data_IF_656965608608
#
_entry.id   IF_656965608608
#
_cell.length_a   1.000
_cell.length_b   1.000
_cell.length_c   1.000
_cell.angle_alpha   90.00
_cell.angle_beta   90.00
_cell.angle_gamma   90.00
#
_symmetry.space_group_name_H-M   'P 1'
#
loop_
_entity.id
_entity.type
_entity.pdbx_description
1 polymer ?
#
# COMPACT_ATOMS: atom_id res chain seq x y z
N UNK A 1 -8.15 -14.52 4.75
CA UNK A 1 -8.73 -13.32 5.11
C UNK A 1 -7.68 -12.29 3.76
N UNK A 2 -8.05 -11.62 3.21
CA UNK A 2 -7.21 -10.56 2.86
C UNK A 2 -7.98 -9.64 3.04
N UNK A 3 -7.59 -8.07 4.02
CA UNK A 3 -7.43 -6.77 4.47
C UNK A 3 -7.04 -6.10 3.57
N UNK A 4 -8.08 -5.29 2.53
CA UNK A 4 -7.75 -4.58 1.03
C UNK A 4 -8.34 -3.54 1.21
N UNK A 5 -9.05 -3.12 2.32
CA UNK A 5 -9.76 -1.41 2.15
C UNK A 5 -10.43 -1.61 3.51
N UNK A 6 -10.23 -0.01 4.13
CA UNK A 6 -10.62 0.50 5.39
C UNK A 6 -12.30 -0.02 5.75
N UNK A 7 -13.08 -0.40 4.82
CA UNK A 7 -14.09 -1.09 4.92
C UNK A 7 -14.15 -2.36 5.70
N UNK A 8 -13.00 -3.12 5.14
CA UNK A 8 -13.18 -4.57 5.64
C UNK A 8 -12.95 -4.19 7.31
N UNK A 9 -11.74 -3.17 7.77
CA UNK A 9 -11.31 -2.85 8.79
C UNK A 9 -12.31 -2.56 9.63
N UNK A 10 -13.09 -1.54 9.49
CA UNK A 10 -14.28 -1.23 9.81
C UNK A 10 -14.81 -1.78 10.15
N UNK A 11 -15.68 -2.68 9.54
CA UNK A 11 -16.70 -4.06 9.56
C UNK A 11 -16.23 -5.21 11.10
N UNK A 12 -14.57 -5.18 10.95
CA UNK A 12 -14.13 -5.94 11.88
C UNK A 12 -14.09 -5.26 13.04
N UNK A 13 -13.78 -3.91 13.21
CA UNK A 13 -13.43 -3.02 14.27
C UNK A 13 -15.23 -2.47 15.19
N UNK A 14 -16.60 -3.29 13.84
CA UNK A 14 -18.17 -2.67 14.19
C UNK A 14 -17.99 -1.12 14.29
N UNK A 15 -17.10 -0.58 13.59
CA UNK A 15 -16.54 0.96 13.35
C UNK A 15 -18.25 1.86 12.66
N UNK A 16 -19.25 2.41 13.13
CA UNK A 16 -19.77 3.38 12.82
C UNK A 16 -19.32 4.15 11.53
N UNK A 17 -20.89 4.29 10.51
CA UNK A 17 -20.48 5.27 9.20
C UNK A 17 -19.93 6.60 9.87
N UNK A 18 -20.53 6.90 10.92
CA UNK A 18 -20.21 8.48 11.17
C UNK A 18 -18.41 8.72 11.41
N UNK A 19 -18.22 7.10 12.23
CA UNK A 19 -16.73 6.87 12.69
C UNK A 19 -15.66 6.72 11.53
N UNK A 20 -16.31 6.06 10.56
CA UNK A 20 -15.94 6.52 9.26
C UNK A 20 -15.39 7.90 8.58
N UNK A 21 -15.86 8.66 8.70
CA UNK A 21 -16.18 9.76 8.24
C UNK A 21 -14.81 10.26 8.82
N UNK A 22 -14.94 10.26 10.29
CA UNK A 22 -13.71 10.40 10.95
C UNK A 22 -12.40 10.05 10.48
N UNK A 23 -12.55 9.00 10.40
CA UNK A 23 -10.87 8.16 10.05
C UNK A 23 -10.70 8.18 8.52
N UNK A 24 -11.84 8.70 7.66
CA UNK A 24 -11.35 9.29 6.45
C UNK A 24 -10.67 10.69 6.79
N UNK A 25 -11.54 11.31 6.87
CA UNK A 25 -10.85 13.34 7.28
C UNK A 25 -9.58 12.90 7.49
N UNK A 26 -9.01 12.49 8.96
CA UNK A 26 -8.20 12.63 9.10
C UNK A 26 -6.78 11.48 8.51
N UNK A 27 -7.50 10.45 7.84
CA UNK A 27 -6.19 9.98 7.25
C UNK A 27 -5.90 9.59 5.99
N UNK A 28 -7.06 10.26 4.72
CA UNK A 28 -6.40 10.77 3.76
C UNK A 28 -5.81 12.15 3.36
N UNK A 29 -5.52 13.33 4.08
CA UNK A 29 -5.13 14.03 3.72
C UNK A 29 -3.11 13.69 3.94
N UNK A 30 -2.89 12.78 4.94
CA UNK A 30 -1.75 12.17 5.30
C UNK A 30 -1.53 11.83 4.32
N UNK A 31 -1.90 10.28 3.94
CA UNK A 31 -1.57 8.89 2.67
C UNK A 31 -1.50 9.44 1.52
N UNK A 32 -2.03 10.68 1.07
CA UNK A 32 -2.36 11.05 -0.41
C UNK A 32 -1.40 11.89 -0.70
N UNK A 33 -0.25 12.47 0.13
CA UNK A 33 0.64 13.21 0.09
C UNK A 33 1.19 12.93 -1.40
N UNK A 34 1.77 14.06 -1.89
CA UNK A 34 2.69 13.43 -3.44
C UNK A 34 3.22 12.44 -3.26
N UNK A 35 4.68 12.67 -2.17
CA UNK A 35 5.77 11.61 -2.27
C UNK A 35 5.12 10.21 -1.73
N UNK A 36 4.17 9.97 -0.88
CA UNK A 36 3.24 8.81 -0.82
C UNK A 36 2.58 8.10 -1.53
N UNK A 37 1.93 8.89 -2.85
CA UNK A 37 1.35 8.48 -4.12
C UNK A 37 2.51 7.95 -4.87
N UNK A 38 3.65 8.93 -4.84
CA UNK A 38 4.84 8.74 -5.88
C UNK A 38 5.69 7.05 -5.78
N UNK A 39 5.91 7.06 -3.80
CA UNK A 39 6.98 5.68 -3.87
C UNK A 39 5.98 4.62 -3.38
N UNK A 40 4.78 5.03 -3.22
CA UNK A 40 3.75 3.46 -3.52
C UNK A 40 3.84 3.00 -5.02
N UNK A 41 3.78 3.80 -6.17
CA UNK A 41 3.79 3.84 -7.42
C UNK A 41 5.03 2.84 -7.66
N UNK A 42 6.36 3.81 -7.43
CA UNK A 42 7.70 3.61 -7.03
C UNK A 42 7.87 1.40 -6.96
N UNK A 43 7.79 1.27 -5.76
CA UNK A 43 7.60 0.19 -5.03
C UNK A 43 6.46 -1.00 -5.62
N UNK A 44 5.90 -0.64 -5.74
CA UNK A 44 5.05 -1.11 -7.06
C UNK A 44 5.45 -1.89 -8.18
N UNK A 45 5.96 -0.67 -9.21
CA UNK A 45 7.05 -0.74 -10.44
C UNK A 45 8.42 -2.19 -9.93
N UNK A 46 8.91 -1.00 -9.12
CA UNK A 46 9.69 -2.38 -9.11
C UNK A 46 9.61 -3.71 -8.51
N UNK A 47 8.92 -3.84 -7.84
CA UNK A 47 8.16 -5.54 -7.67
C UNK A 47 8.19 -6.11 -8.67
N UNK A 48 7.29 -5.14 -9.80
CA UNK A 48 7.34 -6.03 -10.98
C UNK A 48 8.52 -6.24 -12.03
N UNK A 49 9.04 -5.23 -11.93
CA UNK A 49 9.98 -5.22 -12.88
C UNK A 49 11.15 -6.67 -12.46
N UNK A 50 11.38 -6.59 -10.74
CA UNK A 50 12.03 -8.27 -10.53
C UNK A 50 11.30 -9.47 -10.90
N UNK A 51 9.86 -9.05 -11.17
CA UNK A 51 9.52 -10.35 -10.94
C UNK A 51 9.40 -10.54 -12.65
N UNK A 52 9.63 -9.38 -13.61
CA UNK A 52 9.61 -9.44 -15.28
C UNK A 52 10.79 -10.27 -15.50
N UNK A 53 12.12 -9.63 -14.87
CA UNK A 53 13.21 -10.12 -14.61
C UNK A 53 13.48 -11.45 -14.69
N UNK A 54 12.61 -12.16 -13.57
CA UNK A 54 12.98 -13.62 -13.32
C UNK A 54 12.10 -14.27 -14.48
N UNK A 55 11.07 -13.85 -14.60
CA UNK A 55 10.40 -14.66 -15.74
C UNK A 55 11.03 -14.82 -16.80
N UNK A 56 11.75 -13.39 -17.60
CA UNK A 56 12.50 -13.35 -18.56
C UNK A 56 13.48 -14.34 -18.46
N UNK A 57 14.33 -14.64 -17.50
CA UNK A 57 15.62 -15.70 -17.25
C UNK A 57 14.81 -16.75 -17.38
N UNK A 58 13.55 -16.96 -17.16
CA UNK A 58 13.01 -18.82 -16.90
C UNK A 58 12.19 -19.44 -18.28
N UNK A 59 11.61 -18.21 -18.82
CA UNK A 59 10.82 -18.75 -19.56
C UNK A 59 10.00 -17.03 -20.48
N UNK A 60 11.34 -17.02 -21.35
CA UNK A 60 11.06 -15.66 -21.86
C UNK A 60 9.84 -15.89 -23.06
N UNK A 61 9.05 -14.42 -23.09
CA UNK A 61 7.83 -14.19 -23.68
C UNK A 61 7.90 -13.03 -24.61
N UNK A 62 7.04 -12.47 -25.49
CA UNK A 62 7.00 -11.71 -25.90
C UNK A 62 6.30 -10.46 -24.96
N UNK A 63 5.39 -10.84 -24.61
CA UNK A 63 4.40 -10.07 -23.25
C UNK A 63 5.48 -9.69 -22.53
N UNK A 64 6.22 -10.78 -22.04
CA UNK A 64 7.19 -10.39 -20.72
C UNK A 64 7.88 -9.20 -21.03
N UNK A 65 8.64 -9.48 -22.04
CA UNK A 65 9.46 -8.36 -22.61
C UNK A 65 8.63 -7.07 -22.87
N UNK A 66 7.88 -6.67 -23.06
CA UNK A 66 6.96 -6.04 -23.75
C UNK A 66 6.95 -5.13 -22.59
N UNK A 67 5.92 -5.75 -21.29
CA UNK A 67 5.87 -5.10 -19.88
C UNK A 67 6.89 -4.51 -19.58
N UNK A 68 8.19 -5.43 -19.63
CA UNK A 68 8.94 -5.08 -18.81
C UNK A 68 9.71 -3.83 -19.42
N UNK A 69 9.68 -3.58 -20.74
CA UNK A 69 9.80 -2.23 -21.41
C UNK A 69 8.84 -1.25 -20.75
N UNK A 70 7.62 -1.40 -20.51
CA UNK A 70 6.40 -0.70 -20.19
C UNK A 70 6.95 0.09 -18.77
N UNK A 71 7.48 -1.52 -17.82
CA UNK A 71 7.48 -0.99 -16.53
C UNK A 71 9.05 0.33 -16.60
N UNK A 72 9.77 -0.14 -16.86
CA UNK A 72 10.71 0.28 -17.30
C UNK A 72 10.56 2.39 -17.68
N UNK A 73 9.78 2.31 -18.79
CA UNK A 73 9.53 3.49 -19.03
C UNK A 73 8.23 4.34 -18.13
N UNK A 74 7.55 3.64 -17.13
CA UNK A 74 7.02 4.11 -15.87
C UNK A 74 8.22 4.87 -14.77
N UNK A 75 8.62 4.01 -14.25
CA UNK A 75 9.82 4.35 -13.65
C UNK A 75 10.79 5.53 -14.27
N UNK A 76 11.50 5.32 -15.72
CA UNK A 76 11.25 6.87 -16.10
C UNK A 76 10.88 8.15 -15.90
N UNK A 77 9.65 7.88 -15.84
CA UNK A 77 8.56 8.98 -16.06
C UNK A 77 8.35 9.44 -14.29
N UNK A 78 8.17 8.33 -14.00
CA UNK A 78 8.09 8.95 -12.30
C UNK A 78 9.21 9.56 -11.84
N UNK A 79 10.52 9.19 -11.93
CA UNK A 79 12.15 9.57 -11.77
C UNK A 79 12.16 11.33 -12.14
N UNK A 80 11.28 11.69 -13.70
CA UNK A 80 10.75 13.21 -13.98
C UNK A 80 10.27 13.73 -12.47
N UNK A 81 9.10 12.86 -12.39
CA UNK A 81 7.97 13.48 -11.32
C UNK A 81 8.68 13.31 -9.88
N UNK A 82 9.66 13.17 -9.24
CA UNK A 82 10.49 13.23 -8.11
C UNK A 82 11.62 13.74 -8.02
N UNK A 83 12.23 13.40 -8.97
CA UNK A 83 13.82 14.55 -8.95
C UNK A 83 13.49 16.14 -9.04
N UNK A 84 13.52 16.23 -7.68
CA UNK A 84 13.96 18.01 -7.55
C UNK A 84 15.29 17.68 -7.57
N UNK A 85 16.04 19.29 -9.02
CA UNK A 85 17.12 18.95 -8.73
C UNK A 85 17.91 19.97 -7.70
N UNK A 86 18.03 20.42 -6.76
CA UNK A 86 18.77 20.76 -5.47
C UNK A 86 19.75 21.99 -6.00
N UNK A 87 20.14 21.79 -6.82
CA UNK A 87 21.26 22.96 -7.68
C UNK A 87 20.82 24.13 -8.48
N UNK A 88 19.07 23.54 -8.31
CA UNK A 88 17.94 25.13 -9.38
C UNK A 88 17.29 25.79 -7.77
N UNK A 89 18.15 25.46 -6.91
CA UNK A 89 17.65 26.27 -5.14
C UNK A 89 17.76 27.82 -5.33
N UNK A 90 17.18 28.55 -6.04
CA UNK A 90 16.69 29.87 -6.35
C UNK A 90 15.34 30.26 -6.26
N UNK A 91 14.56 30.25 -5.47
CA UNK A 91 12.97 30.75 -5.29
C UNK A 91 12.78 32.10 -5.92
N UNK A 92 14.07 32.80 -6.65
CA UNK A 92 13.44 33.59 -7.55
C UNK A 92 13.82 33.32 -9.38
N UNK A 93 14.35 31.95 -9.58
CA UNK A 93 14.81 31.90 -11.25
C UNK A 93 13.47 31.89 -11.44
N UNK A 94 13.08 32.45 -12.47
CA UNK A 94 12.60 31.78 -14.11
C UNK A 94 12.80 30.60 -14.31
N UNK A 95 11.25 29.77 -14.83
CA UNK A 95 11.63 28.83 -15.18
C UNK A 95 12.85 28.26 -16.45
N UNK A 96 13.39 27.55 -16.45
CA UNK A 96 14.43 27.43 -17.74
C UNK A 96 14.18 27.60 -18.63
N UNK A 97 14.76 28.54 -19.85
CA UNK A 97 14.34 28.74 -20.51
C UNK A 97 14.73 27.46 -21.79
N UNK A 98 13.29 26.86 -22.06
CA UNK A 98 13.13 25.67 -22.78
C UNK A 98 14.21 26.15 -24.40
N UNK A 99 14.99 25.24 -24.66
CA UNK A 99 16.00 25.57 -25.91
C UNK A 99 15.01 25.29 -26.84
N UNK A 100 14.64 26.42 -28.18
CA UNK A 100 13.56 26.00 -28.82
C UNK A 100 13.50 24.41 -29.69
N UNK A 101 14.77 23.39 -29.56
CA UNK A 101 14.99 22.42 -30.01
C UNK A 101 14.80 21.36 -28.92
N UNK A 102 13.93 21.59 -27.89
CA UNK A 102 13.90 20.62 -26.31
C UNK A 102 12.80 19.90 -26.59
N UNK A 103 12.47 18.61 -26.48
CA UNK A 103 10.79 18.16 -27.21
C UNK A 103 10.03 18.55 -25.74
N UNK A 104 8.96 18.56 -26.03
CA UNK A 104 7.82 19.00 -25.20
C UNK A 104 7.89 17.60 -24.17
N UNK A 105 8.40 17.42 -23.37
CA UNK A 105 8.65 16.17 -22.75
C UNK A 105 7.63 17.18 -21.02
N UNK A 106 6.47 17.68 -21.91
CA UNK A 106 5.32 17.57 -20.74
C UNK A 106 4.27 16.06 -20.89
N UNK A 107 5.20 15.41 -19.42
CA UNK A 107 4.53 14.31 -19.35
C UNK A 107 3.07 14.93 -18.46
N UNK A 108 2.07 13.52 -18.80
CA UNK A 108 0.81 13.54 -18.09
C UNK A 108 0.70 12.67 -17.14
N UNK A 109 0.30 12.76 -16.38
CA UNK A 109 -0.78 11.29 -15.23
C UNK A 109 -0.97 10.68 -16.22
N UNK A 110 -1.68 11.01 -17.15
CA UNK A 110 -3.00 10.20 -18.51
C UNK A 110 -1.61 9.24 -18.83
N UNK A 111 -0.46 10.03 -19.27
CA UNK A 111 0.96 8.93 -19.89
C UNK A 111 1.09 7.50 -19.36
N UNK A 112 1.02 8.00 -17.78
CA UNK A 112 1.20 6.60 -16.95
C UNK A 112 0.18 5.99 -16.70
N UNK A 113 -1.16 6.42 -16.62
CA UNK A 113 -2.40 5.43 -16.64
C UNK A 113 -2.05 4.80 -17.96
N UNK A 114 -2.04 5.34 -19.20
CA UNK A 114 -1.96 4.44 -20.47
C UNK A 114 -1.08 2.94 -20.50
N UNK A 115 -0.10 3.34 -19.49
CA UNK A 115 1.50 2.42 -19.58
C UNK A 115 0.68 1.85 -18.31
N UNK A 116 0.02 2.10 -17.45
CA UNK A 116 -1.15 0.96 -16.14
C UNK A 116 -1.78 -0.04 -17.27
N UNK A 117 -2.64 0.65 -17.78
CA UNK A 117 -3.83 -0.34 -18.99
C UNK A 117 -2.85 -1.10 -19.81
N UNK A 118 -2.41 -1.03 -20.65
CA UNK A 118 -1.41 -1.86 -21.25
C UNK A 118 -0.54 -2.97 -20.29
N UNK A 119 -0.38 -2.48 -19.09
CA UNK A 119 0.35 -3.46 -18.49
C UNK A 119 -0.56 -4.76 -17.77
N UNK A 120 -2.07 -4.21 -17.55
CA UNK A 120 -2.67 -4.72 -16.56
C UNK A 120 -3.40 -5.62 -18.19
N UNK A 121 -3.22 -5.14 -19.60
CA UNK A 121 -3.98 -6.27 -20.39
C UNK A 121 -2.81 -7.25 -20.73
N UNK A 122 -1.79 -6.67 -21.12
CA UNK A 122 -0.57 -7.68 -21.35
C UNK A 122 -0.56 -8.92 -20.50
N UNK A 123 -0.67 -8.23 -19.13
CA UNK A 123 -0.15 -9.27 -18.58
C UNK A 123 -1.53 -9.84 -17.80
N UNK A 124 -2.69 -9.65 -18.24
CA UNK A 124 -3.55 -10.66 -17.83
C UNK A 124 -3.69 -12.22 -17.53
N UNK A 125 -2.88 -12.68 -19.18
CA UNK A 125 -3.16 -13.85 -18.85
C UNK A 125 -1.94 -14.63 -17.92
N UNK A 126 -0.69 -13.75 -18.01
CA UNK A 126 0.37 -14.37 -17.04
C UNK A 126 -0.08 -14.86 -15.40
N UNK A 127 -0.91 -16.30 -15.43
CA UNK A 127 -1.39 -16.78 -14.11
C UNK A 127 -0.22 -15.91 -12.80
N UNK A 128 1.21 -16.42 -12.96
CA UNK A 128 2.09 -15.84 -12.03
C UNK A 128 2.57 -14.35 -11.31
N UNK A 129 1.85 -13.83 -11.84
CA UNK A 129 1.48 -11.97 -11.77
C UNK A 129 0.35 -11.67 -11.41
N UNK A 130 -0.70 -12.65 -10.90
CA UNK A 130 -2.55 -12.33 -10.42
C UNK A 130 -1.80 -11.01 -9.40
N UNK A 131 -0.89 -11.05 -8.46
CA UNK A 131 -0.81 -10.53 -7.55
C UNK A 131 -0.52 -9.14 -7.57
N UNK A 132 0.46 -8.66 -8.37
CA UNK A 132 0.93 -7.72 -8.89
C UNK A 132 0.15 -6.64 -10.10
N UNK A 133 -0.38 -7.72 -10.63
CA UNK A 133 -1.71 -7.05 -12.17
C UNK A 133 -2.86 -6.65 -11.12
N UNK A 134 -3.30 -7.45 -9.77
CA UNK A 134 -4.09 -6.90 -8.79
C UNK A 134 -3.53 -5.32 -7.72
N UNK A 135 -2.68 -5.01 -8.16
CA UNK A 135 -2.20 -3.77 -7.43
C UNK A 135 -1.91 -2.39 -8.73
N UNK A 136 -1.66 -3.16 -9.50
CA UNK A 136 -1.57 -2.36 -10.75
C UNK A 136 -3.01 -1.52 -10.95
N UNK A 137 -4.25 -2.75 -11.12
CA UNK A 137 -5.21 -2.66 -11.28
C UNK A 137 -6.04 -1.61 -9.79
N UNK A 138 -5.30 -1.99 -8.59
CA UNK A 138 -5.44 -0.80 -7.61
C UNK A 138 -5.21 0.75 -7.68
N UNK A 139 -4.06 0.88 -8.46
CA UNK A 139 -3.13 1.97 -8.56
C UNK A 139 -4.19 2.58 -9.90
N UNK A 140 -4.59 2.16 -10.80
CA UNK A 140 -5.57 2.91 -11.90
C UNK A 140 -6.16 3.56 -11.42
N UNK A 141 -7.37 3.30 -10.35
CA UNK A 141 -8.17 3.71 -9.56
C UNK A 141 -7.58 5.49 -9.40
N UNK A 142 -6.29 5.38 -8.54
CA UNK A 142 -6.03 6.79 -8.14
C UNK A 142 -5.20 7.88 -9.48
N UNK A 143 -4.95 6.98 -10.44
CA UNK A 143 -4.08 7.51 -11.99
C UNK A 143 -5.86 8.23 -12.79
N UNK A 144 -6.57 7.59 -12.43
CA UNK A 144 -8.05 7.59 -13.38
C UNK A 144 -8.02 9.36 -12.62
N UNK A 145 -8.07 9.62 -11.65
CA UNK A 145 -8.53 10.95 -10.77
C UNK A 145 -7.51 12.26 -11.17
N UNK A 146 -6.23 11.98 -11.10
CA UNK A 146 -5.13 12.28 -11.64
C UNK A 146 -4.97 12.82 -13.05
N UNK A 147 -5.46 12.04 -13.68
CA UNK A 147 -4.94 12.09 -15.09
C UNK A 147 -4.72 13.19 -15.52
N UNK A 148 -5.72 14.57 -15.39
CA UNK A 148 -5.31 15.80 -16.30
C UNK A 148 -3.99 16.05 -15.81
N UNK A 149 -3.58 16.33 -14.69
CA UNK A 149 -2.67 17.21 -13.98
C UNK A 149 -0.74 16.55 -14.79
N UNK A 150 -0.22 17.66 -15.01
CA UNK A 150 0.65 17.50 -15.96
C UNK A 150 1.95 17.10 -14.60
N UNK A 151 2.91 16.45 -15.40
CA UNK A 151 4.27 16.38 -14.64
C UNK A 151 5.34 16.98 -15.88
N UNK A 152 5.43 18.05 -15.14
CA UNK A 152 7.04 19.01 -15.72
C UNK A 152 8.27 18.84 -14.65
N UNK A 153 9.11 18.34 -14.88
CA UNK A 153 10.16 18.59 -14.46
C UNK A 153 11.42 20.27 -14.91
N UNK A 154 10.73 21.20 -15.91
CA UNK A 154 11.30 22.04 -16.07
C UNK A 154 10.10 23.74 -15.46
N UNK A 155 9.47 23.38 -14.36
CA UNK A 155 8.50 24.22 -13.82
C UNK A 155 9.49 24.62 -12.28
N UNK A 156 8.92 26.11 -12.18
CA UNK A 156 9.51 26.73 -11.11
C UNK A 156 9.23 26.05 -9.75
N UNK A 157 10.17 25.83 -8.47
CA UNK A 157 9.35 25.06 -7.45
C UNK A 157 7.90 25.64 -6.70
N UNK A 158 7.62 26.89 -6.83
CA UNK A 158 6.19 27.28 -6.81
C UNK A 158 5.03 26.33 -7.21
N UNK A 159 5.52 26.43 -8.33
CA UNK A 159 4.27 25.92 -9.36
C UNK A 159 4.26 23.81 -9.23
N UNK A 160 5.88 23.63 -8.89
CA UNK A 160 5.90 21.89 -8.81
C UNK A 160 4.80 21.77 -7.51
N UNK A 161 5.19 22.37 -6.34
CA UNK A 161 4.47 22.77 -5.14
C UNK A 161 2.75 22.88 -5.71
N UNK A 162 2.52 23.32 -6.32
CA UNK A 162 1.12 23.42 -6.44
C UNK A 162 0.63 22.14 -7.27
N UNK A 163 1.31 21.79 -8.14
CA UNK A 163 1.26 20.37 -8.41
C UNK A 163 1.13 19.41 -7.64
N UNK A 164 1.96 19.27 -7.01
CA UNK A 164 1.97 18.22 -5.77
C UNK A 164 0.63 18.24 -4.54
N UNK A 165 0.37 19.33 -4.35
CA UNK A 165 -0.72 20.15 -3.78
C UNK A 165 -1.81 19.57 -4.38
N UNK A 166 -2.31 19.79 -6.01
CA UNK A 166 -3.18 19.21 -6.53
C UNK A 166 -3.43 17.98 -6.47
N UNK A 167 -2.39 17.15 -6.23
CA UNK A 167 -2.40 15.66 -6.80
C UNK A 167 -3.09 15.26 -5.41
N UNK A 168 -2.53 16.01 -4.04
CA UNK A 168 -2.90 15.41 -2.92
C UNK A 168 -4.60 16.12 -2.65
N UNK A 169 -4.84 17.19 -3.03
CA UNK A 169 -6.12 17.59 -3.25
C UNK A 169 -7.08 16.86 -3.95
N UNK A 170 -7.02 16.24 -4.69
CA UNK A 170 -7.67 15.36 -5.77
C UNK A 170 -7.56 14.04 -4.89
N UNK A 171 -7.14 13.62 -4.96
CA UNK A 171 -6.76 12.30 -4.14
C UNK A 171 -7.50 12.28 -2.72
N UNK A 172 -7.34 13.23 -1.79
CA UNK A 172 -8.20 13.16 -0.31
C UNK A 172 -9.01 12.83 -1.01
N UNK A 173 -10.15 14.03 -1.91
CA UNK A 173 -11.36 14.24 -2.46
C UNK A 173 -12.13 12.60 -2.70
N UNK A 174 -11.55 12.69 -3.73
CA UNK A 174 -12.16 11.44 -4.38
C UNK A 174 -11.93 10.17 -4.05
N UNK A 175 -10.88 9.62 -3.42
CA UNK A 175 -10.59 8.71 -3.04
C UNK A 175 -11.76 7.91 -1.78
N UNK A 176 -12.65 7.17 -2.15
CA UNK A 176 -13.09 7.24 -0.92
C UNK A 176 -12.49 5.96 0.32
N UNK A 177 -13.70 5.77 0.98
CA UNK A 177 -13.55 4.74 2.36
C UNK A 177 -13.17 3.21 1.71
N UNK A 178 -13.81 2.80 0.71
CA UNK A 178 -13.58 2.00 0.21
C UNK A 178 -12.66 2.04 -0.99
N UNK A 179 -12.23 2.93 -1.11
CA UNK A 179 -10.83 2.55 -2.22
C UNK A 179 -9.96 1.65 -1.84
N UNK A 180 -9.31 0.65 -2.78
CA UNK A 180 -8.65 -0.32 -2.49
C UNK A 180 -7.04 0.51 -2.78
N UNK A 181 -7.13 1.63 -3.35
CA UNK A 181 -6.14 2.48 -4.07
C UNK A 181 -5.78 3.62 -2.53
N UNK A 182 -6.86 4.09 -1.75
CA UNK A 182 -6.50 4.72 -0.38
C UNK A 182 -5.65 3.38 0.78
N UNK A 183 -6.47 2.58 0.34
CA UNK A 183 -5.83 1.47 1.31
C UNK A 183 -4.41 1.09 1.26
N UNK A 184 -3.74 0.89 -0.40
CA UNK A 184 -2.88 0.24 -0.94
C UNK A 184 -1.73 1.66 0.18
N UNK A 185 -2.31 2.93 -0.76
CA UNK A 185 -1.46 4.22 -0.13
C UNK A 185 -1.47 4.28 1.84
N UNK A 186 -2.13 4.00 2.46
CA UNK A 186 -2.03 3.59 3.68
C UNK A 186 -0.93 2.75 4.19
N UNK A 187 -1.30 1.48 4.01
CA UNK A 187 -0.64 0.82 3.90
C UNK A 187 1.64 0.81 3.36
N UNK A 188 1.49 1.65 2.97
CA UNK A 188 2.76 2.03 2.07
C UNK A 188 3.20 3.07 3.35
N UNK A 189 2.37 4.18 3.22
CA UNK A 189 1.94 4.99 4.80
C UNK A 189 2.97 4.45 6.06
N UNK A 190 2.27 3.66 6.24
CA UNK A 190 2.32 2.59 7.56
C UNK A 190 3.34 2.46 7.95
N UNK A 191 3.93 1.31 6.84
CA UNK A 191 4.92 0.19 7.03
C UNK A 191 6.21 -0.08 6.02
N UNK A 192 5.66 0.85 4.71
CA UNK A 192 6.45 1.20 3.62
C UNK A 192 5.95 -0.42 2.55
N UNK A 193 5.11 -0.72 2.92
CA UNK A 193 4.67 -2.10 1.79
C UNK A 193 3.24 -1.80 1.22
N UNK A 194 3.12 -2.20 0.29
CA UNK A 194 1.96 -2.08 -0.49
C UNK A 194 0.89 -3.04 -0.90
N UNK A 195 1.17 -4.47 -0.08
CA UNK A 195 0.80 -5.36 0.08
C UNK A 195 -0.71 -5.66 0.87
N UNK A 196 -1.20 -6.09 0.24
CA UNK A 196 -2.68 -6.66 1.55
C UNK A 196 -1.93 -7.07 2.69
N UNK A 197 -3.10 -6.95 3.51
CA UNK A 197 -2.73 -7.80 4.66
C UNK A 197 -3.42 -8.92 4.84
N UNK A 198 -3.18 -9.84 5.27
CA UNK A 198 -3.55 -11.48 5.07
C UNK A 198 -3.65 -12.09 7.02
N UNK A 199 -4.51 -12.24 7.07
CA UNK A 199 -5.03 -13.19 8.44
C UNK A 199 -5.84 -14.26 8.24
N UNK A 200 -5.45 -15.50 8.30
CA UNK A 200 -6.00 -16.68 7.99
C UNK A 200 -7.01 -17.08 9.39
N UNK A 201 -7.08 -16.71 10.52
CA UNK A 201 -8.09 -16.72 11.67
C UNK A 201 -8.66 -15.55 12.32
N UNK A 202 -9.82 -15.34 12.71
CA UNK A 202 -10.61 -14.38 12.98
C UNK A 202 -11.13 -14.93 14.08
N UNK A 203 -10.36 -13.78 15.27
CA UNK A 203 -10.97 -13.83 16.80
C UNK A 203 -12.36 -13.03 16.40
N UNK A 204 -12.00 -11.66 15.84
CA UNK A 204 -13.09 -10.98 16.07
C UNK A 204 -12.70 -9.80 17.34
N UNK A 205 -13.64 -9.02 17.80
CA UNK A 205 -13.79 -8.15 18.57
C UNK A 205 -14.59 -8.31 20.13
N UNK A 206 -14.09 -8.45 21.10
CA UNK A 206 -14.77 -8.73 22.46
C UNK A 206 -14.71 -7.38 23.04
N UNK A 207 -15.50 -7.55 24.17
CA UNK A 207 -15.38 -6.62 25.25
C UNK A 207 -14.64 -7.66 26.42
N UNK A 208 -13.82 -6.97 27.36
CA UNK A 208 -13.18 -7.44 28.43
C UNK A 208 -13.44 -6.93 30.11
N UNK A 209 -14.12 -8.08 30.49
CA UNK A 209 -14.53 -7.64 31.96
C UNK A 209 -15.86 -6.54 31.60
N UNK A 210 -15.82 -6.05 33.16
CA UNK A 210 -16.89 -4.86 33.30
C UNK A 210 -16.27 -3.36 32.96
N UNK A 211 -16.29 -3.18 31.80
CA UNK A 211 -15.29 -1.62 31.71
C UNK A 211 -15.33 -1.25 30.14
N UNK A 212 -14.81 0.02 29.35
CA UNK A 212 -15.07 0.12 28.51
C UNK A 212 -13.22 -0.08 27.65
N UNK A 213 -13.16 -1.44 27.66
CA UNK A 213 -11.97 -2.62 27.26
C UNK A 213 -12.25 -3.44 26.39
N UNK A 214 -11.97 -3.47 25.13
CA UNK A 214 -11.97 -4.48 24.14
C UNK A 214 -10.69 -4.89 23.90
N UNK A 215 -10.96 -6.67 23.32
CA UNK A 215 -9.50 -7.13 23.06
C UNK A 215 -9.97 -7.70 21.35
N UNK A 216 -8.90 -7.40 20.35
CA UNK A 216 -8.99 -7.76 19.37
C UNK A 216 -7.94 -9.24 18.98
N UNK A 217 -8.90 -10.46 18.31
CA UNK A 217 -7.78 -11.54 18.54
C UNK A 217 -7.61 -11.46 16.63
N UNK A 218 -6.28 -11.67 16.11
CA UNK A 218 -6.36 -12.42 14.73
C UNK A 218 -5.55 -13.29 15.25
N UNK A 219 -4.94 -14.24 14.22
CA UNK A 219 -3.98 -15.67 13.84
C UNK A 219 -3.62 -15.66 12.40
N UNK A 220 -2.66 -16.55 12.46
CA UNK A 220 -2.02 -16.91 11.49
C UNK A 220 -1.56 -18.01 12.18
N UNK A 221 -1.72 -19.01 10.37
CA UNK A 221 -1.41 -20.79 9.90
C UNK A 221 -0.08 -20.11 9.50
N UNK A 222 0.56 -20.58 10.67
CA UNK A 222 2.29 -21.74 10.07
C UNK A 222 2.24 -22.93 9.96
N UNK A 223 3.25 -23.33 8.94
CA UNK A 223 3.53 -24.63 8.13
C UNK A 223 4.59 -25.13 8.93
N UNK A 224 6.01 -24.54 9.40
CA UNK A 224 6.73 -25.13 10.23
C UNK A 224 7.43 -23.83 11.36
N UNK A 225 7.64 -24.54 12.89
CA UNK A 225 8.02 -23.73 13.82
C UNK A 225 9.83 -23.27 13.04
N UNK A 226 10.09 -22.83 12.18
CA UNK A 226 11.09 -22.71 12.07
C UNK A 226 11.19 -21.09 12.42
N UNK A 227 12.03 -20.99 12.90
CA UNK A 227 12.68 -19.49 13.82
C UNK A 227 12.21 -18.43 12.78
N UNK A 228 12.96 -18.59 11.72
CA UNK A 228 12.68 -17.07 10.30
C UNK A 228 10.88 -17.37 10.17
N UNK A 229 10.42 -18.53 10.00
CA UNK A 229 9.22 -18.47 9.62
C UNK A 229 7.92 -17.95 10.65
N UNK A 230 8.40 -18.39 12.23
CA UNK A 230 7.48 -18.22 12.96
C UNK A 230 8.02 -16.41 13.17
N UNK A 231 9.10 -16.34 13.23
CA UNK A 231 9.22 -14.63 12.87
C UNK A 231 8.26 -13.80 12.00
N UNK A 232 8.67 -14.19 10.78
CA UNK A 232 7.35 -13.55 9.70
C UNK A 232 6.29 -13.22 10.10
N UNK A 233 5.60 -14.60 10.29
CA UNK A 233 4.11 -14.87 10.67
C UNK A 233 3.73 -14.08 12.21
N UNK A 234 4.80 -13.62 12.78
CA UNK A 234 4.68 -12.33 14.08
C UNK A 234 4.58 -11.01 13.65
N UNK A 235 5.45 -10.72 12.45
CA UNK A 235 5.87 -9.52 12.02
C UNK A 235 5.04 -9.16 11.28
N UNK A 236 4.22 -10.59 10.34
CA UNK A 236 3.24 -10.28 9.41
C UNK A 236 1.80 -9.67 10.19
N UNK A 237 1.32 -10.23 11.02
CA UNK A 237 0.11 -10.35 12.13
C UNK A 237 0.33 -9.20 13.15
N UNK A 238 1.32 -8.72 13.99
CA UNK A 238 1.71 -7.45 14.59
C UNK A 238 1.26 -6.02 13.63
N UNK A 239 1.91 -6.32 12.29
CA UNK A 239 1.30 -5.25 11.25
C UNK A 239 -0.22 -5.24 10.90
N UNK A 240 -0.42 -6.42 10.99
CA UNK A 240 -2.30 -6.31 11.26
C UNK A 240 -2.97 -5.55 12.17
N UNK A 241 -2.69 -6.34 13.73
CA UNK A 241 -2.96 -5.91 14.36
C UNK A 241 -2.55 -4.40 14.86
N UNK A 242 -1.78 -3.62 14.51
CA UNK A 242 -1.57 -2.21 14.47
C UNK A 242 -1.81 -1.57 13.63
N UNK A 243 -2.26 -1.95 12.30
CA UNK A 243 -3.78 -1.46 11.24
C UNK A 243 -4.75 -1.06 12.33
N UNK A 244 -5.48 -2.38 12.89
CA UNK A 244 -6.35 -1.93 13.32
C UNK A 244 -6.28 -1.36 14.25
N UNK A 245 -5.34 -1.22 14.97
CA UNK A 245 -5.73 -0.53 16.39
C UNK A 245 -5.41 0.99 16.07
N UNK A 246 -4.44 1.15 14.90
CA UNK A 246 -4.40 2.69 14.10
C UNK A 246 -5.72 3.27 13.99
N UNK A 247 -6.36 2.24 13.40
CA UNK A 247 -7.88 3.26 13.13
C UNK A 247 -9.11 2.79 13.98
N UNK A 248 -9.01 1.97 15.11
CA UNK A 248 -9.45 2.20 15.72
C UNK A 248 -9.35 3.44 16.76
N UNK A 249 -8.26 3.97 16.84
CA UNK A 249 -7.23 4.93 17.92
C UNK A 249 -7.97 6.61 16.61
N UNK A 250 -7.95 6.34 15.15
CA UNK A 250 -8.54 7.44 14.43
C UNK A 250 -9.94 7.37 14.26
N UNK A 251 -10.56 6.38 14.73
CA UNK A 251 -12.17 6.58 14.90
C UNK A 251 -12.55 6.90 16.41
N UNK A 252 -11.89 7.55 16.94
CA UNK A 252 -11.91 7.55 18.37
C UNK A 252 -13.20 7.03 18.86
N UNK A 253 -12.73 5.45 18.57
CA UNK A 253 -13.78 4.53 19.38
C UNK A 253 -13.10 4.97 21.00
N UNK A 254 -14.76 4.57 22.20
CA UNK A 254 -14.53 5.16 22.87
C UNK A 254 -13.92 3.25 23.73
N UNK A 255 -12.78 3.57 24.78
CA UNK A 255 -12.39 2.42 25.14
C UNK A 255 -10.84 1.49 24.67
N UNK A 256 -10.14 1.21 25.49
CA UNK A 256 -8.69 0.80 24.93
C UNK A 256 -8.67 -0.63 24.47
N UNK A 257 -8.09 -0.49 23.13
CA UNK A 257 -8.53 -1.79 22.34
C UNK A 257 -6.44 -2.40 22.83
N UNK A 258 -7.08 -4.05 23.47
CA UNK A 258 -6.30 -4.63 23.39
C UNK A 258 -5.76 -5.39 22.36
N UNK A 259 -4.51 -5.98 21.97
CA UNK A 259 -4.42 -6.70 20.75
C UNK A 259 -3.80 -8.19 21.55
N UNK A 260 -3.93 -8.98 20.74
CA UNK A 260 -3.61 -10.53 20.91
C UNK A 260 -3.32 -11.12 19.38
N UNK A 261 -2.34 -11.75 19.29
CA UNK A 261 -1.95 -12.51 18.21
C UNK A 261 -2.20 -14.21 18.25
N UNK A 262 -2.59 -15.21 17.40
CA UNK A 262 -2.66 -16.20 17.68
C UNK A 262 -1.96 -16.77 16.33
N UNK A 263 -0.84 -17.59 16.70
CA UNK A 263 -0.18 -18.46 16.00
C UNK A 263 -0.17 -20.00 16.05
N UNK A 264 -0.92 -20.51 14.99
CA UNK A 264 -0.79 -21.72 14.95
C UNK A 264 0.10 -22.60 14.32
N UNK A 265 0.75 -23.39 14.39
CA UNK A 265 2.01 -24.33 14.23
C UNK A 265 2.16 -25.68 14.47
N UNK A 266 2.46 -26.28 13.06
CA UNK A 266 2.70 -28.11 13.03
C UNK A 266 3.98 -27.78 14.03
N UNK A 267 3.96 -29.33 14.70
CA UNK A 267 5.67 -29.45 15.19
C UNK A 267 5.78 -28.87 16.53
N UNK A 268 4.79 -28.21 17.26
CA UNK A 268 5.78 -27.40 18.51
C UNK A 268 4.64 -27.33 19.92
N UNK A 269 5.42 -27.29 20.64
CA UNK A 269 4.48 -26.99 22.28
C UNK A 269 3.88 -25.09 21.99
N UNK A 270 2.65 -25.32 22.91
CA UNK A 270 1.86 -24.12 23.15
C UNK A 270 2.66 -23.14 24.18
N UNK A 271 2.92 -22.16 23.37
CA UNK A 271 3.75 -21.00 24.66
C UNK A 271 3.21 -19.61 24.32
N UNK A 272 3.58 -18.73 25.11
CA UNK A 272 3.08 -16.87 24.78
C UNK A 272 4.68 -16.46 24.29
N UNK A 273 4.54 -15.43 23.63
CA UNK A 273 5.55 -14.84 23.63
C UNK A 273 4.86 -13.03 23.15
N UNK A 274 5.80 -12.15 23.57
CA UNK A 274 5.72 -10.51 23.44
C UNK A 274 6.59 -10.12 22.33
N UNK A 275 5.92 -9.63 21.82
CA UNK A 275 6.62 -8.59 20.45
C UNK A 275 6.04 -6.94 20.25
N UNK A 276 6.87 -6.34 20.39
CA UNK A 276 6.81 -4.64 20.35
C UNK A 276 5.51 -4.53 21.47
N UNK A 277 5.14 -5.01 22.88
CA UNK A 277 3.96 -5.12 23.34
C UNK A 277 2.93 -5.62 23.26
N UNK A 278 2.54 -5.81 21.87
CA UNK A 278 1.53 -7.48 21.42
C UNK A 278 1.89 -8.58 22.37
N UNK A 279 1.00 -9.32 22.83
CA UNK A 279 0.78 -10.82 23.19
C UNK A 279 0.76 -11.44 21.87
N UNK A 280 1.64 -12.38 22.02
CA UNK A 280 1.21 -13.75 20.80
C UNK A 280 0.46 -14.93 21.59
N UNK A 281 0.37 -15.66 21.04
CA UNK A 281 -0.14 -16.88 21.08
C UNK A 281 0.17 -17.74 20.53
N UNK A 282 1.55 -19.08 21.17
CA UNK A 282 1.55 -19.92 20.02
C UNK A 282 0.98 -21.44 19.81
N UNK A 283 0.27 -21.88 19.64
CA UNK A 283 -0.63 -23.18 19.58
C UNK A 283 -0.15 -24.22 18.97
N UNK A 284 0.00 -25.17 19.35
CA UNK A 284 0.56 -26.30 18.86
C UNK A 284 -0.13 -27.14 18.07
N UNK A 285 0.33 -27.45 16.63
CA UNK A 285 -0.52 -28.24 16.35
C UNK A 285 0.04 -29.46 16.40
N UNK A 286 -0.51 -30.73 17.03
CA UNK A 286 -0.12 -32.16 17.33
C UNK A 286 -0.49 -33.16 15.71
N UNK A 287 0.72 -33.63 15.33
CA UNK A 287 0.67 -34.63 14.31
C UNK A 287 -0.34 -35.80 14.68
N UNK A 288 -1.46 -36.37 15.02
CA UNK A 288 -1.66 -37.69 15.09
C UNK A 288 -1.16 -38.42 14.40
N UNK A 289 -0.03 -39.42 15.13
CA UNK A 289 0.47 -40.49 14.31
C UNK A 289 -0.42 -42.08 14.22
#
# INVERSE_FOLDING_TARGET
MTVDSLTKVSEILNISAQQRKVVRATICPQVTQHQIWTGALEVILDKLKSEMEYLDSKFPSKETKMAKQIVLSCLKVLDIAISYNPDSSSWMRVAPTRDANSPPTSHKWEDILEMFIDLADGLSEVSKLSLEIRKIEVMKEGLYQIRDIQIDKNIGYRENRHQESLVQKILTKRLGHSSRCLFTLLTYYLYGSVNDIEVEVRGGLYAVGHGDKFRLCMGKILTSYEDKMLLRGVKQLERALGLFKFIWETARVKGDLELQGHLWCIGTHSRSLTYRGTTFLLHGIDCFH
#
